data_IF_179888731618
#
_entry.id   IF_179888731618
#
_cell.length_a   1.000
_cell.length_b   1.000
_cell.length_c   1.000
_cell.angle_alpha   90.00
_cell.angle_beta   90.00
_cell.angle_gamma   90.00
#
_symmetry.space_group_name_H-M   'P 1'
#
loop_
_entity.id
_entity.type
_entity.pdbx_description
1 polymer ?
#
# COMPACT_ATOMS: atom_id res chain seq x y z
N UNK A 1 12.06 8.54 20.26
CA UNK A 1 12.76 9.78 19.46
C UNK A 1 13.46 8.89 18.50
N UNK A 2 13.19 9.23 17.20
CA UNK A 2 14.59 9.20 16.29
C UNK A 2 14.19 7.54 15.17
N UNK A 3 12.86 7.61 15.54
CA UNK A 3 12.26 6.33 14.69
C UNK A 3 11.55 6.51 13.36
N UNK A 4 10.32 7.25 13.75
CA UNK A 4 9.33 7.80 12.87
C UNK A 4 8.73 9.52 12.67
N UNK A 5 9.33 9.75 13.92
CA UNK A 5 9.18 11.77 14.31
C UNK A 5 10.26 11.99 14.98
N UNK A 6 10.95 13.05 14.32
CA UNK A 6 12.05 14.25 14.75
C UNK A 6 11.34 15.48 15.66
N UNK A 7 11.63 16.73 16.09
CA UNK A 7 11.22 17.69 16.91
C UNK A 7 9.41 17.41 17.08
N UNK A 8 9.54 16.79 17.81
CA UNK A 8 7.95 16.47 18.19
C UNK A 8 7.65 17.41 19.31
N UNK A 9 6.23 17.62 18.66
CA UNK A 9 5.59 18.75 19.25
C UNK A 9 3.86 18.04 19.57
N UNK A 10 4.10 16.63 19.91
CA UNK A 10 2.35 16.96 19.76
C UNK A 10 2.01 15.50 18.55
N UNK A 11 0.80 15.26 18.59
CA UNK A 11 0.42 14.30 17.59
C UNK A 11 -0.75 15.14 16.63
N UNK A 12 -1.16 14.37 15.59
CA UNK A 12 -2.54 14.84 15.02
C UNK A 12 -3.90 13.71 15.33
N UNK A 13 -5.27 13.89 15.96
CA UNK A 13 -5.37 12.62 16.24
C UNK A 13 -6.74 12.39 14.83
N UNK A 14 -6.72 11.52 14.02
CA UNK A 14 -8.01 11.69 13.03
C UNK A 14 -9.01 10.60 13.36
N UNK A 15 -10.26 10.54 13.27
CA UNK A 15 -11.30 9.90 13.41
C UNK A 15 -11.20 8.39 12.51
N UNK A 16 -11.34 7.34 13.78
CA UNK A 16 -11.53 5.85 12.60
C UNK A 16 -12.65 5.61 12.93
N UNK A 17 -13.02 5.24 11.74
CA UNK A 17 -14.39 4.13 11.50
C UNK A 17 -13.84 3.14 10.78
N UNK A 18 -15.10 1.54 11.19
CA UNK A 18 -14.75 0.66 10.70
C UNK A 18 -16.04 0.69 9.63
N UNK A 19 -15.59 -0.74 8.32
CA UNK A 19 -15.99 -0.98 7.83
C UNK A 19 -16.41 -2.67 7.07
N UNK A 20 -17.08 -3.14 6.82
CA UNK A 20 -17.25 -4.67 6.81
C UNK A 20 -18.45 -5.44 7.58
N UNK A 21 -18.60 -6.56 7.47
CA UNK A 21 -17.74 -7.97 7.10
C UNK A 21 -17.29 -7.44 5.21
N UNK A 22 -16.20 -7.21 5.35
CA UNK A 22 -15.47 -7.64 4.47
C UNK A 22 -15.04 -9.29 4.22
N UNK A 23 -15.64 -9.99 2.94
CA UNK A 23 -16.09 -11.53 2.62
C UNK A 23 -14.82 -11.48 1.60
N UNK A 24 -13.29 -11.90 1.95
CA UNK A 24 -12.53 -12.09 0.89
C UNK A 24 -11.83 -13.43 1.16
N UNK A 25 -11.90 -14.34 0.54
CA UNK A 25 -11.41 -15.46 0.38
C UNK A 25 -11.93 -16.37 1.31
N UNK A 26 -13.05 -16.39 1.76
CA UNK A 26 -13.88 -16.81 2.53
C UNK A 26 -13.18 -16.67 4.17
N UNK A 27 -13.10 -15.43 4.43
CA UNK A 27 -12.63 -15.02 5.74
C UNK A 27 -13.32 -13.65 5.89
N UNK A 28 -13.69 -12.98 7.04
CA UNK A 28 -14.73 -11.95 6.91
C UNK A 28 -13.45 -11.12 7.93
N UNK A 29 -13.85 -9.67 7.31
CA UNK A 29 -12.59 -8.66 7.84
C UNK A 29 -13.28 -7.30 8.46
N UNK A 30 -13.08 -6.82 9.08
CA UNK A 30 -13.18 -5.45 9.84
C UNK A 30 -12.06 -4.28 9.51
N UNK A 31 -12.56 -3.56 8.47
CA UNK A 31 -11.57 -2.62 7.50
C UNK A 31 -11.69 -1.59 8.92
N UNK A 32 -10.67 -1.08 9.38
CA UNK A 32 -10.03 -0.39 10.10
C UNK A 32 -9.77 1.24 9.17
N UNK A 33 -10.38 2.52 9.22
CA UNK A 33 -10.19 3.53 7.79
C UNK A 33 -9.94 4.83 9.00
N UNK A 34 -9.04 5.69 8.84
CA UNK A 34 -8.61 6.72 9.39
C UNK A 34 -8.86 7.60 8.21
N UNK A 35 -10.21 8.68 8.20
CA UNK A 35 -10.07 9.34 7.80
C UNK A 35 -11.50 11.03 8.19
N UNK A 36 -11.11 11.90 7.99
CA UNK A 36 -11.95 12.79 8.34
C UNK A 36 -13.18 13.29 6.86
N UNK A 37 -12.78 12.63 5.90
CA UNK A 37 -14.00 12.68 4.98
C UNK A 37 -15.45 12.19 5.63
N UNK A 38 -16.98 12.76 5.29
CA UNK A 38 -17.85 12.61 5.61
C UNK A 38 -18.15 11.57 4.13
N UNK A 39 -19.25 10.57 5.01
CA UNK A 39 -19.71 9.81 3.89
C UNK A 39 -18.58 8.26 3.38
N UNK A 40 -17.65 8.40 3.45
CA UNK A 40 -16.50 7.72 3.31
C UNK A 40 -16.47 6.28 3.23
N UNK A 41 -16.33 6.65 4.98
CA UNK A 41 -16.94 4.88 5.83
C UNK A 41 -18.19 4.44 5.20
N UNK A 42 -19.10 4.57 5.23
CA UNK A 42 -20.58 4.12 5.23
C UNK A 42 -20.61 3.85 3.91
N UNK A 43 -20.01 4.82 2.57
CA UNK A 43 -20.35 4.28 1.10
C UNK A 43 -19.11 2.75 1.55
N UNK A 44 -18.39 2.70 1.59
CA UNK A 44 -17.65 1.67 1.77
C UNK A 44 -18.14 0.17 2.58
N UNK A 45 -18.38 0.55 3.68
CA UNK A 45 -19.28 -0.81 4.09
C UNK A 45 -20.53 -0.97 3.24
N UNK A 46 -21.09 0.06 2.60
CA UNK A 46 -22.23 -0.52 1.78
C UNK A 46 -21.67 -1.44 0.39
N UNK A 47 -20.50 -0.87 0.02
CA UNK A 47 -19.92 -1.83 -0.90
C UNK A 47 -19.16 -3.21 -0.63
N UNK A 48 -19.20 -3.23 1.00
CA UNK A 48 -18.40 -4.45 1.30
C UNK A 48 -19.68 -5.66 1.64
N UNK A 49 -20.96 -4.41 1.95
CA UNK A 49 -22.01 -5.57 2.00
C UNK A 49 -22.79 -6.23 0.79
N UNK A 50 -22.76 -5.53 -0.04
CA UNK A 50 -23.01 -6.02 -1.57
C UNK A 50 -21.83 -7.37 -2.12
N UNK A 51 -20.62 -7.00 -1.88
CA UNK A 51 -19.83 -8.04 -2.26
C UNK A 51 -20.20 -9.44 -1.47
N UNK A 52 -20.25 -9.04 -0.12
CA UNK A 52 -20.45 -10.54 1.09
C UNK A 52 -22.30 -10.94 0.70
N UNK A 53 -23.18 -9.90 0.02
CA UNK A 53 -24.37 -10.86 -0.16
C UNK A 53 -24.38 -11.51 -1.52
N UNK A 54 -23.36 -11.36 -2.40
CA UNK A 54 -22.76 -11.82 -3.58
C UNK A 54 -21.87 -12.68 -3.52
N UNK A 55 -21.76 -13.93 -2.29
CA UNK A 55 -20.70 -14.86 -2.50
C UNK A 55 -19.14 -14.99 -1.77
N UNK A 56 -18.78 -12.85 -1.74
CA UNK A 56 -17.70 -12.64 -1.58
C UNK A 56 -16.88 -12.70 -2.78
N UNK A 57 -15.53 -11.82 -2.23
CA UNK A 57 -14.25 -11.68 -3.31
C UNK A 57 -13.16 -12.70 -3.15
N UNK A 58 -12.61 -12.77 -4.16
CA UNK A 58 -11.39 -13.37 -4.54
C UNK A 58 -10.27 -12.74 -4.64
N UNK A 59 -9.19 -13.28 -3.77
CA UNK A 59 -7.66 -12.28 -4.19
C UNK A 59 -6.68 -13.05 -4.72
N UNK A 60 -5.19 -12.94 -5.17
CA UNK A 60 -4.29 -13.31 -5.15
C UNK A 60 -3.01 -12.52 -5.82
N UNK A 61 -1.63 -12.81 -4.76
CA UNK A 61 -0.66 -11.88 -5.06
C UNK A 61 0.21 -12.34 -6.15
N UNK A 62 0.53 -11.60 -7.15
CA UNK A 62 0.61 -11.97 -8.79
C UNK A 62 2.50 -11.85 -8.48
N UNK A 63 2.89 -10.91 -7.61
CA UNK A 63 4.39 -10.31 -7.51
C UNK A 63 4.37 -9.55 -6.31
N UNK A 64 5.80 -10.26 -5.91
CA UNK A 64 6.34 -9.14 -4.46
C UNK A 64 7.25 -8.95 -4.81
N UNK A 65 7.91 -7.40 -4.43
CA UNK A 65 9.36 -7.43 -4.58
C UNK A 65 9.47 -5.47 -4.76
N UNK A 66 10.16 -4.88 -3.36
CA UNK A 66 10.56 -3.71 -3.31
C UNK A 66 11.75 -3.11 -4.20
N UNK A 67 11.74 -2.34 -5.07
CA UNK A 67 12.44 -1.70 -5.88
C UNK A 67 13.31 -0.56 -5.17
N UNK A 68 14.56 -1.15 -5.63
CA UNK A 68 15.17 1.08 -4.91
C UNK A 68 16.41 0.96 -6.18
N UNK A 69 16.14 1.96 -7.19
CA UNK A 69 17.21 2.67 -8.60
C UNK A 69 18.12 3.61 -7.75
N UNK A 70 19.49 3.45 -7.47
CA UNK A 70 20.05 4.32 -7.59
C UNK A 70 20.90 4.81 -8.87
N UNK A 71 20.98 6.16 -8.88
CA UNK A 71 21.20 7.34 -9.70
C UNK A 71 22.96 6.73 -9.58
N UNK A 72 23.87 6.15 -10.53
CA UNK A 72 24.89 6.35 -10.32
C UNK A 72 25.76 7.25 -11.71
N UNK A 73 26.91 7.69 -11.60
CA UNK A 73 27.41 8.27 -12.73
C UNK A 73 28.91 7.82 -13.26
N UNK A 74 28.95 7.97 -14.72
CA UNK A 74 30.78 7.47 -15.02
C UNK A 74 30.93 8.78 -15.37
N UNK A 75 32.11 9.33 -15.67
CA UNK A 75 32.55 9.87 -16.96
C UNK A 75 31.92 10.53 -18.53
N UNK A 76 31.93 9.01 -18.97
CA UNK A 76 31.12 8.95 -20.28
C UNK A 76 30.55 8.15 -20.47
N UNK A 77 29.37 8.30 -21.38
CA UNK A 77 28.28 7.42 -22.13
C UNK A 77 28.42 5.99 -22.14
N UNK A 78 29.97 5.67 -22.78
CA UNK A 78 30.37 4.54 -23.10
C UNK A 78 30.92 3.87 -21.74
N UNK A 79 31.54 4.22 -20.84
CA UNK A 79 31.38 4.05 -19.73
C UNK A 79 30.30 2.73 -19.24
N UNK A 80 29.43 4.11 -18.59
CA UNK A 80 28.09 3.67 -18.08
C UNK A 80 27.30 2.21 -19.15
N UNK A 81 27.48 2.31 -20.50
CA UNK A 81 27.45 1.35 -21.16
C UNK A 81 27.93 -0.29 -21.05
N UNK A 82 29.50 0.65 -20.70
CA UNK A 82 30.28 -1.07 -20.09
C UNK A 82 29.63 -1.68 -18.96
N UNK A 83 29.36 -0.29 -17.63
CA UNK A 83 28.79 -1.12 -16.69
C UNK A 83 27.27 -2.02 -16.73
N UNK A 84 26.83 -1.54 -17.75
CA UNK A 84 25.15 -1.84 -17.97
C UNK A 84 25.57 -3.60 -18.88
N UNK A 85 26.32 -3.55 -19.22
CA UNK A 85 26.69 -4.69 -20.01
C UNK A 85 27.30 -5.68 -18.93
N UNK A 86 28.20 -5.02 -18.04
CA UNK A 86 28.81 -5.96 -16.77
C UNK A 86 27.69 -6.70 -15.86
N UNK A 87 26.42 -5.90 -15.91
CA UNK A 87 25.61 -6.10 -14.65
C UNK A 87 24.70 -7.69 -15.55
N UNK A 88 24.50 -8.47 -14.56
CA UNK A 88 24.39 -9.18 -14.61
C UNK A 88 22.63 -9.21 -15.29
N UNK A 89 22.32 -10.15 -16.44
CA UNK A 89 20.51 -9.92 -16.58
C UNK A 89 19.89 -10.48 -15.84
N UNK A 90 18.71 -10.12 -15.30
CA UNK A 90 18.11 -10.81 -14.48
C UNK A 90 17.05 -11.94 -15.40
#
# INVERSE_FOLDING_TARGET
MGACCENVIGYMPIPVGVAGPLLLDNCKFHVPMATTEGCLVASTNRGCRAIAISGGASSSVVYDGMTRGPVVRLPTAQQAAEVMLWLPKK
#
